data_IF_056538943870
#
_entry.id   IF_056538943870
#
_cell.length_a   1.000
_cell.length_b   1.000
_cell.length_c   1.000
_cell.angle_alpha   90.00
_cell.angle_beta   90.00
_cell.angle_gamma   90.00
#
_symmetry.space_group_name_H-M   'P 1'
#
loop_
_entity.id
_entity.type
_entity.pdbx_description
1 polymer ?
#
# COMPACT_ATOMS: atom_id res chain seq x y z
N UNK A 1 -10.69 -20.88 -11.53
CA UNK A 1 -9.17 -20.53 -11.90
C UNK A 1 -8.81 -19.78 -10.83
N UNK A 2 -7.32 -20.01 -10.33
CA UNK A 2 -6.39 -19.45 -9.07
C UNK A 2 -5.09 -19.30 -9.64
N UNK A 3 -4.50 -18.46 -9.74
CA UNK A 3 -3.70 -17.43 -11.03
C UNK A 3 -2.39 -18.11 -10.06
N UNK A 4 -1.65 -18.31 -11.14
CA UNK A 4 -0.12 -19.18 -10.67
C UNK A 4 0.86 -17.88 -10.45
N UNK A 5 0.59 -17.04 -9.84
CA UNK A 5 1.75 -15.77 -10.16
C UNK A 5 2.27 -15.66 -9.26
N UNK A 6 2.30 -16.12 -7.95
CA UNK A 6 2.90 -16.14 -6.46
C UNK A 6 4.20 -16.68 -6.52
N UNK A 7 4.69 -17.72 -7.29
CA UNK A 7 5.76 -18.38 -7.61
C UNK A 7 7.25 -17.46 -7.15
N UNK A 8 7.24 -16.16 -7.90
CA UNK A 8 8.38 -15.69 -7.28
C UNK A 8 8.66 -13.93 -6.17
N UNK A 9 7.57 -14.12 -5.37
CA UNK A 9 7.84 -13.27 -4.51
C UNK A 9 9.20 -13.27 -3.54
N UNK A 10 10.43 -12.97 -3.29
CA UNK A 10 10.74 -13.43 -2.03
C UNK A 10 10.68 -12.84 -1.00
N UNK A 11 10.24 -12.89 -0.12
CA UNK A 11 9.97 -12.83 1.12
C UNK A 11 10.45 -12.66 2.30
N UNK A 12 10.87 -11.45 2.84
CA UNK A 12 11.72 -10.55 3.42
C UNK A 12 10.66 -10.68 5.24
N UNK A 13 11.61 -10.76 6.28
CA UNK A 13 11.40 -10.90 7.39
C UNK A 13 11.38 -9.05 8.16
N UNK A 14 10.54 -8.58 8.77
CA UNK A 14 10.17 -7.31 9.13
C UNK A 14 10.76 -7.27 10.83
N UNK A 15 11.43 -6.85 11.10
CA UNK A 15 11.17 -6.66 12.59
C UNK A 15 11.38 -5.26 13.27
N UNK A 16 10.16 -5.44 13.79
CA UNK A 16 9.88 -3.58 14.60
C UNK A 16 9.52 -4.14 16.14
N UNK A 17 10.20 -3.26 16.69
CA UNK A 17 10.41 -3.11 17.83
C UNK A 17 8.96 -2.19 18.73
N UNK A 18 7.91 -2.11 19.48
CA UNK A 18 6.51 -1.12 19.35
C UNK A 18 6.66 -1.85 20.58
N UNK A 19 5.91 -0.40 21.78
CA UNK A 19 5.57 -0.40 23.34
C UNK A 19 4.24 -1.29 23.22
N UNK A 20 4.51 -1.84 24.77
CA UNK A 20 3.19 -2.55 24.75
C UNK A 20 1.34 -2.44 24.75
N UNK A 21 1.72 -1.21 24.95
CA UNK A 21 -0.13 -0.50 24.60
C UNK A 21 -0.24 -0.73 23.15
N UNK A 22 0.72 0.02 22.27
CA UNK A 22 0.22 -0.14 20.77
C UNK A 22 0.00 -1.73 20.19
N UNK A 23 1.16 -2.49 20.80
CA UNK A 23 1.17 -3.86 21.03
C UNK A 23 -0.29 -4.84 20.88
N UNK A 24 -0.71 -3.90 22.53
CA UNK A 24 -2.05 -4.63 23.01
C UNK A 24 -3.60 -3.48 21.67
N UNK A 25 -3.06 -2.66 21.46
CA UNK A 25 -4.54 -1.87 21.01
C UNK A 25 -4.65 -2.46 19.12
N UNK A 26 -3.55 -3.14 18.81
CA UNK A 26 -3.36 -3.33 17.17
C UNK A 26 -3.54 -4.91 17.50
N UNK A 27 -3.58 -6.07 18.67
CA UNK A 27 -3.91 -7.09 18.86
C UNK A 27 -5.49 -6.90 19.13
N UNK A 28 -6.00 -5.96 19.60
CA UNK A 28 -7.52 -5.98 19.77
C UNK A 28 -8.26 -5.66 18.08
N UNK A 29 -7.34 -4.96 17.81
CA UNK A 29 -8.53 -4.42 16.45
C UNK A 29 -8.15 -5.52 15.17
N UNK A 30 -6.75 -6.24 15.31
CA UNK A 30 -6.80 -7.74 14.63
C UNK A 30 -7.85 -8.38 15.26
N UNK A 31 -7.85 -8.84 16.26
CA UNK A 31 -8.91 -9.77 16.41
C UNK A 31 -10.69 -9.65 16.03
N UNK A 32 -10.87 -7.97 16.08
CA UNK A 32 -12.31 -7.47 15.47
C UNK A 32 -12.62 -7.80 14.26
N UNK A 33 -11.37 -7.95 13.28
CA UNK A 33 -11.19 -8.03 11.76
C UNK A 33 -10.70 -10.03 11.54
N UNK A 34 -11.12 -10.87 12.80
CA UNK A 34 -10.70 -12.08 12.65
C UNK A 34 -9.56 -12.62 12.31
N UNK A 35 -8.46 -11.74 12.20
CA UNK A 35 -6.97 -11.81 11.76
C UNK A 35 -5.74 -11.81 12.38
N UNK A 36 -4.92 -12.48 12.00
CA UNK A 36 -4.13 -12.58 13.17
C UNK A 36 -3.60 -10.87 12.81
N UNK A 37 -2.32 -10.65 14.02
CA UNK A 37 -1.57 -9.16 14.43
C UNK A 37 -0.87 -8.82 12.83
N UNK A 38 -0.13 -10.03 12.19
CA UNK A 38 0.87 -9.75 11.82
C UNK A 38 0.06 -9.58 10.29
N UNK A 39 -0.86 -10.38 9.87
CA UNK A 39 -1.91 -10.27 8.61
C UNK A 39 -2.52 -8.91 8.81
N UNK A 40 -2.80 -8.32 9.83
CA UNK A 40 -3.60 -7.44 9.72
C UNK A 40 -2.97 -5.92 10.17
N UNK A 41 -1.22 -6.47 10.33
CA UNK A 41 -0.28 -5.17 10.22
C UNK A 41 -0.19 -5.03 8.68
N UNK A 42 0.14 -6.12 7.38
CA UNK A 42 0.74 -6.20 6.87
C UNK A 42 -0.77 -5.73 5.35
N UNK A 43 -2.12 -5.88 5.88
CA UNK A 43 -2.83 -5.92 4.93
C UNK A 43 -2.95 -3.99 5.37
N UNK A 44 -2.99 -3.90 6.26
CA UNK A 44 -2.61 -2.02 6.68
C UNK A 44 -1.81 -1.25 6.40
N UNK A 45 -0.86 -2.00 6.23
CA UNK A 45 0.63 -1.08 5.68
C UNK A 45 0.58 -1.24 4.43
N UNK A 46 -0.27 -1.67 3.75
CA UNK A 46 0.06 -1.61 2.39
C UNK A 46 -1.02 -1.11 1.86
N UNK A 47 -2.54 -0.76 2.61
CA UNK A 47 -3.26 0.52 2.04
C UNK A 47 -2.81 1.43 2.67
N UNK A 48 -2.35 1.87 3.42
CA UNK A 48 -1.70 2.90 3.81
C UNK A 48 -0.54 3.32 2.93
N UNK A 49 -0.04 2.77 2.55
CA UNK A 49 1.10 2.86 1.86
C UNK A 49 0.66 3.40 0.22
N UNK A 50 -0.66 2.56 -0.76
CA UNK A 50 -1.12 2.87 -1.20
C UNK A 50 -1.69 3.80 -1.44
N UNK A 51 -2.55 4.08 -0.41
CA UNK A 51 -3.27 5.68 -0.88
C UNK A 51 -2.15 6.67 -0.20
N UNK A 52 -1.24 6.61 0.32
CA UNK A 52 0.08 7.60 0.06
C UNK A 52 1.04 7.97 -0.58
N UNK A 53 0.35 7.04 -1.97
CA UNK A 53 1.21 6.36 -3.11
C UNK A 53 0.12 7.72 -4.18
N UNK A 54 -1.01 7.20 -3.80
CA UNK A 54 -2.26 7.98 -4.83
C UNK A 54 -2.34 9.35 -4.48
N UNK A 55 -1.92 9.56 -2.93
CA UNK A 55 -2.28 11.23 -2.73
C UNK A 55 -1.50 11.88 -3.36
N UNK A 56 -0.34 11.51 -3.86
CA UNK A 56 0.79 12.32 -4.42
C UNK A 56 0.08 13.15 -5.90
N UNK A 57 0.37 14.41 -6.44
CA UNK A 57 0.02 14.68 -7.43
C UNK A 57 0.77 13.82 -8.82
N UNK A 58 0.54 13.44 -9.94
CA UNK A 58 1.00 12.56 -10.65
C UNK A 58 2.14 13.81 -11.79
N UNK A 59 3.32 13.22 -11.53
CA UNK A 59 4.39 13.92 -11.87
C UNK A 59 5.51 12.92 -12.48
N UNK A 60 6.49 13.72 -13.20
CA UNK A 60 7.54 13.06 -13.88
C UNK A 60 7.47 13.70 -15.46
N UNK A 61 8.57 13.36 -15.87
CA UNK A 61 8.87 13.87 -17.41
C UNK A 61 7.61 13.42 -18.55
N UNK A 62 7.23 11.83 -18.27
CA UNK A 62 6.00 11.95 -19.22
C UNK A 62 4.62 12.38 -18.84
N UNK A 63 4.80 12.91 -17.81
CA UNK A 63 3.98 13.90 -17.44
C UNK A 63 3.50 15.69 -17.59
N UNK A 64 4.94 15.96 -17.31
CA UNK A 64 5.29 17.14 -17.71
C UNK A 64 4.97 16.74 -19.71
N UNK A 65 5.74 16.14 -20.57
CA UNK A 65 5.05 16.13 -22.03
C UNK A 65 3.52 16.04 -22.41
N UNK A 66 2.41 15.32 -21.08
CA UNK A 66 1.28 14.82 -21.49
C UNK A 66 0.67 16.74 -21.52
N UNK A 67 0.93 17.33 -20.01
CA UNK A 67 0.58 18.76 -20.08
C UNK A 67 0.99 19.47 -20.71
N UNK A 68 2.12 19.55 -21.58
CA UNK A 68 2.72 20.47 -22.56
C UNK A 68 2.20 19.99 -23.91
N UNK A 69 1.33 18.94 -24.04
CA UNK A 69 0.37 18.85 -25.19
C UNK A 69 -0.24 19.93 -25.74
N UNK A 70 -0.27 20.41 -26.83
CA UNK A 70 -1.70 21.10 -27.22
C UNK A 70 -2.71 20.57 -27.06
N UNK A 71 -4.17 21.42 -27.23
CA UNK A 71 -5.56 20.41 -26.60
C UNK A 71 -5.91 20.46 -28.00
N UNK A 72 -6.17 19.42 -28.49
CA UNK A 72 -6.67 18.88 -30.07
C UNK A 72 -8.51 19.74 -29.93
N UNK A 73 -8.80 19.48 -29.15
CA UNK A 73 -10.42 19.98 -29.29
C UNK A 73 -10.55 21.29 -29.39
N UNK A 74 -9.36 22.22 -29.00
CA UNK A 74 -9.66 23.55 -29.27
C UNK A 74 -9.58 24.08 -30.94
N UNK A 75 -9.40 23.38 -32.15
CA UNK A 75 -9.78 23.64 -33.15
C UNK A 75 -11.18 23.66 -33.50
#
# INVERSE_FOLDING_TARGET
MFSASSALHPTYCVNLRIRDDIRALIARAAKTFGKSRSEFMMDTARRVAEDALLDQPPSGADFDRLMAASKPWLA
#
